data_IF_571099289342
#
_entry.id   IF_571099289342
#
_cell.length_a   1.000
_cell.length_b   1.000
_cell.length_c   1.000
_cell.angle_alpha   90.00
_cell.angle_beta   90.00
_cell.angle_gamma   90.00
#
_symmetry.space_group_name_H-M   'P 1'
#
loop_
_entity.id
_entity.type
_entity.pdbx_description
1 polymer ?
#
# COMPACT_ATOMS: atom_id res chain seq x y z
N UNK A 1 -19.63 -17.04 31.98
CA UNK A 1 -20.39 -16.08 32.98
C UNK A 1 -20.37 -14.53 32.39
N UNK A 2 -21.75 -14.51 31.62
CA UNK A 2 -21.93 -13.19 30.56
C UNK A 2 -22.06 -12.19 31.68
N UNK A 3 -21.33 -11.61 32.20
CA UNK A 3 -21.57 -10.16 33.15
C UNK A 3 -22.65 -8.86 32.01
N UNK A 4 -23.36 -8.63 32.24
CA UNK A 4 -24.35 -8.02 31.71
C UNK A 4 -24.12 -6.72 32.63
N UNK A 5 -24.27 -5.51 32.02
CA UNK A 5 -24.07 -4.39 32.46
C UNK A 5 -25.67 -4.12 33.50
N UNK A 6 -25.96 -3.84 34.74
CA UNK A 6 -27.14 -3.31 35.04
C UNK A 6 -27.95 -2.21 34.55
N UNK A 7 -29.13 -2.33 34.36
CA UNK A 7 -29.76 -1.53 33.66
C UNK A 7 -30.19 -0.15 34.69
N UNK A 8 -30.05 0.77 34.41
CA UNK A 8 -29.61 1.89 34.76
C UNK A 8 -31.48 2.27 35.53
N UNK A 9 -31.27 2.86 36.96
CA UNK A 9 -32.35 2.78 38.25
C UNK A 9 -33.29 3.96 37.97
N UNK A 10 -32.69 4.89 37.04
CA UNK A 10 -33.69 6.34 36.42
C UNK A 10 -33.20 6.20 34.96
N UNK A 11 -34.16 6.72 34.32
CA UNK A 11 -34.43 7.55 33.14
C UNK A 11 -33.86 8.82 33.49
N UNK A 12 -32.70 9.26 32.51
CA UNK A 12 -32.23 10.78 32.27
C UNK A 12 -32.70 11.03 30.78
N UNK A 13 -32.83 12.20 30.21
CA UNK A 13 -32.94 12.98 29.35
C UNK A 13 -31.74 13.03 28.24
N UNK A 14 -30.46 12.60 28.61
CA UNK A 14 -28.79 13.06 28.45
C UNK A 14 -28.59 11.72 28.13
N UNK A 15 -29.27 10.55 29.00
CA UNK A 15 -28.28 9.23 28.47
C UNK A 15 -28.63 8.24 27.97
N UNK A 16 -28.40 7.26 27.88
CA UNK A 16 -28.69 6.07 27.25
C UNK A 16 -29.59 5.25 27.58
N UNK A 17 -30.85 5.28 26.69
CA UNK A 17 -32.15 4.55 27.13
C UNK A 17 -32.18 2.76 27.35
N UNK A 18 -32.00 2.44 28.26
CA UNK A 18 -32.50 0.44 28.28
C UNK A 18 -33.60 0.31 27.74
N UNK A 19 -33.11 -0.41 26.71
CA UNK A 19 -34.52 -1.39 25.78
C UNK A 19 -34.76 -2.59 26.45
N UNK A 20 -35.69 -2.77 26.88
CA UNK A 20 -36.44 -4.06 27.19
C UNK A 20 -37.21 -4.82 26.01
N UNK A 21 -36.51 -5.40 25.26
CA UNK A 21 -37.45 -6.36 23.94
C UNK A 21 -38.96 -6.90 24.36
N UNK A 22 -38.99 -7.26 25.49
CA UNK A 22 -39.97 -7.86 26.20
C UNK A 22 -40.75 -7.33 26.43
N UNK A 23 -40.88 -5.54 26.65
CA UNK A 23 -41.49 -4.59 27.08
C UNK A 23 -42.14 -3.67 25.76
N UNK A 24 -41.68 -3.76 24.58
CA UNK A 24 -42.06 -3.43 23.89
C UNK A 24 -42.05 -3.69 22.40
N UNK A 25 -43.41 -4.19 22.41
CA UNK A 25 -43.31 -5.04 20.87
C UNK A 25 -43.56 -4.12 19.67
N UNK A 26 -43.77 -2.92 19.56
CA UNK A 26 -43.54 -2.13 18.85
C UNK A 26 -42.35 -1.42 18.06
N UNK A 27 -41.16 -1.71 18.86
CA UNK A 27 -39.66 -1.50 18.23
C UNK A 27 -39.33 -2.53 17.79
N UNK A 28 -38.71 -2.56 16.23
CA UNK A 28 -37.89 -3.78 15.59
C UNK A 28 -36.50 -3.36 15.91
N UNK A 29 -35.61 -4.35 16.56
CA UNK A 29 -34.21 -3.36 16.57
C UNK A 29 -33.24 -3.77 15.45
N UNK A 30 -33.63 -2.55 14.59
CA UNK A 30 -32.60 -2.90 13.11
C UNK A 30 -31.42 -2.51 13.05
N UNK A 31 -30.43 -3.97 13.35
CA UNK A 31 -28.66 -3.91 13.09
C UNK A 31 -28.03 -2.93 12.21
N UNK A 32 -27.41 -2.08 11.97
CA UNK A 32 -26.88 -1.67 10.70
C UNK A 32 -25.71 -3.07 10.07
N UNK A 33 -26.14 -3.41 8.70
CA UNK A 33 -25.72 -4.67 7.94
C UNK A 33 -24.60 -3.88 7.52
N UNK A 34 -24.54 -2.33 7.03
CA UNK A 34 -23.23 -1.69 6.43
C UNK A 34 -21.88 -2.15 7.11
N UNK A 35 -21.39 -2.64 8.38
CA UNK A 35 -20.42 -3.32 8.67
C UNK A 35 -20.61 -5.03 9.46
N UNK A 36 -21.64 -5.97 8.62
CA UNK A 36 -21.30 -7.28 8.59
C UNK A 36 -20.24 -7.88 7.41
N UNK A 37 -19.70 -8.33 8.07
CA UNK A 37 -18.60 -9.27 7.40
C UNK A 37 -19.02 -10.93 7.92
N UNK A 38 -19.13 -11.50 6.77
CA UNK A 38 -19.61 -13.16 6.70
C UNK A 38 -18.74 -13.97 7.27
N UNK A 39 -19.13 -15.22 8.45
CA UNK A 39 -17.83 -15.48 9.14
C UNK A 39 -16.71 -16.20 8.53
N UNK A 40 -17.35 -16.63 7.32
CA UNK A 40 -16.20 -17.04 6.00
C UNK A 40 -15.12 -16.38 6.11
N UNK A 41 -15.71 -14.75 5.74
CA UNK A 41 -14.82 -13.71 4.88
C UNK A 41 -14.07 -13.53 6.43
N UNK A 42 -14.35 -13.49 7.72
CA UNK A 42 -13.41 -12.94 8.85
C UNK A 42 -12.27 -14.15 9.50
N UNK A 43 -12.76 -15.65 9.03
CA UNK A 43 -11.59 -16.45 8.90
C UNK A 43 -10.53 -16.35 7.84
N UNK A 44 -10.82 -15.80 6.70
CA UNK A 44 -10.12 -16.16 5.80
C UNK A 44 -9.16 -14.74 5.56
N UNK A 45 -9.58 -13.58 6.04
CA UNK A 45 -8.94 -12.46 6.53
C UNK A 45 -8.09 -12.69 7.42
N UNK A 46 -8.09 -13.67 8.30
CA UNK A 46 -7.66 -14.02 10.01
C UNK A 46 -6.06 -14.70 9.26
N UNK A 47 -6.37 -15.61 8.65
CA UNK A 47 -5.55 -16.66 7.46
C UNK A 47 -4.53 -15.54 7.04
N UNK A 48 -5.17 -14.77 6.08
CA UNK A 48 -4.42 -13.93 5.29
C UNK A 48 -3.07 -13.00 6.13
N UNK A 49 -3.56 -12.33 7.22
CA UNK A 49 -2.60 -12.10 8.19
C UNK A 49 -1.39 -12.93 8.34
N UNK A 50 -1.30 -14.42 8.38
CA UNK A 50 -0.66 -15.27 9.25
C UNK A 50 -0.18 -16.14 8.12
N UNK A 51 -0.65 -16.43 6.82
CA UNK A 51 -0.45 -17.76 5.93
C UNK A 51 -0.69 -17.06 4.52
N UNK A 52 -0.11 -17.23 3.13
CA UNK A 52 -0.46 -17.24 1.92
C UNK A 52 -1.80 -18.15 1.86
N UNK A 53 -3.01 -17.41 0.97
CA UNK A 53 -3.60 -17.88 0.89
C UNK A 53 -3.87 -18.73 -0.12
N UNK A 54 -5.01 -19.72 -0.35
CA UNK A 54 -5.08 -20.65 -1.38
C UNK A 54 -5.85 -20.08 -2.44
N UNK A 55 -6.02 -20.08 -4.09
CA UNK A 55 -5.99 -19.23 -5.20
C UNK A 55 -7.76 -19.07 -5.16
N UNK A 56 -8.20 -20.64 -4.28
CA UNK A 56 -10.03 -20.06 -4.18
C UNK A 56 -10.40 -19.47 -3.11
N UNK A 57 -9.58 -19.21 -2.26
CA UNK A 57 -10.13 -18.33 -1.13
C UNK A 57 -9.84 -17.24 -1.10
N UNK A 58 -8.56 -16.89 -2.29
CA UNK A 58 -8.10 -15.45 -2.29
C UNK A 58 -9.56 -14.98 -3.28
N UNK A 59 -10.11 -15.58 -4.37
CA UNK A 59 -11.49 -15.10 -5.15
C UNK A 59 -12.35 -14.77 -4.25
N UNK A 60 -12.66 -15.41 -3.30
CA UNK A 60 -13.81 -15.38 -2.25
C UNK A 60 -14.18 -14.07 -1.88
N UNK A 61 -12.10 -13.63 -1.08
CA UNK A 61 -12.14 -12.50 -0.82
C UNK A 61 -12.21 -11.54 -1.14
N UNK A 62 -11.56 -11.37 -2.75
CA UNK A 62 -11.98 -10.46 -3.84
C UNK A 62 -13.45 -10.23 -4.63
N UNK A 63 -13.76 -11.12 -4.18
CA UNK A 63 -15.44 -11.28 -4.69
C UNK A 63 -16.21 -10.40 -3.45
N UNK A 64 -15.98 -10.72 -2.64
CA UNK A 64 -16.68 -10.16 -0.95
C UNK A 64 -16.06 -8.16 -1.22
N UNK A 65 -14.83 -8.07 -1.58
CA UNK A 65 -14.10 -6.91 -1.41
C UNK A 65 -14.72 -5.90 -2.80
N UNK A 66 -14.96 -6.74 -3.98
CA UNK A 66 -15.88 -5.47 -5.05
C UNK A 66 -17.23 -5.33 -4.44
N UNK A 67 -17.69 -6.30 -3.10
CA UNK A 67 -19.06 -6.22 -2.83
C UNK A 67 -19.60 -4.85 -1.23
N UNK A 68 -17.77 -5.24 -0.69
CA UNK A 68 -18.11 -4.13 0.34
C UNK A 68 -17.22 -2.71 0.16
N UNK A 69 -17.92 -1.65 0.59
CA UNK A 69 -17.77 -0.41 -0.43
C UNK A 69 -17.64 0.83 0.76
N UNK A 70 -17.65 0.68 1.99
CA UNK A 70 -17.39 1.06 3.64
C UNK A 70 -16.34 0.56 4.51
N UNK A 71 -15.55 1.25 5.29
CA UNK A 71 -14.80 0.76 6.46
C UNK A 71 -14.45 -0.45 6.38
N UNK A 72 -13.84 -0.64 5.17
CA UNK A 72 -12.89 -2.37 4.99
C UNK A 72 -11.73 -2.27 6.08
N UNK A 73 -10.80 -1.66 6.59
CA UNK A 73 -10.07 -1.53 7.64
C UNK A 73 -10.73 -2.29 8.79
N UNK A 74 -11.52 -1.25 9.27
CA UNK A 74 -12.65 -1.67 10.28
C UNK A 74 -13.05 -3.43 10.59
N UNK A 75 -13.64 -3.22 9.42
CA UNK A 75 -14.63 -4.37 9.39
C UNK A 75 -13.32 -5.79 9.34
N UNK A 76 -12.21 -5.47 8.58
CA UNK A 76 -11.29 -6.63 8.49
C UNK A 76 -10.19 -6.92 9.20
N UNK A 77 -10.21 -5.62 10.51
CA UNK A 77 -9.02 -5.18 11.37
C UNK A 77 -7.93 -5.33 11.29
N UNK A 78 -8.02 -4.59 9.77
CA UNK A 78 -6.31 -3.95 9.05
C UNK A 78 -5.52 -3.26 10.25
N UNK A 79 -5.10 -3.12 10.98
CA UNK A 79 -4.61 -1.95 11.50
C UNK A 79 -3.48 -1.85 10.87
N UNK A 80 -2.12 -0.92 11.05
CA UNK A 80 -1.36 -0.22 10.36
C UNK A 80 -0.67 -1.26 10.36
N UNK A 81 0.06 -1.43 12.24
CA UNK A 81 0.92 -2.70 11.99
C UNK A 81 0.74 -4.21 11.66
N UNK A 82 -0.39 -4.67 11.23
CA UNK A 82 -0.69 -6.10 10.19
C UNK A 82 -0.26 -5.76 8.89
N UNK A 83 0.12 -4.83 8.40
CA UNK A 83 -0.02 -4.77 6.81
C UNK A 83 1.27 -5.21 6.41
N UNK A 84 2.56 -4.88 7.21
CA UNK A 84 3.34 -6.02 6.67
C UNK A 84 3.33 -7.29 6.61
N UNK A 85 2.42 -7.99 7.51
CA UNK A 85 2.46 -9.46 7.52
C UNK A 85 1.61 -9.58 6.23
N UNK A 86 0.43 -8.79 6.08
CA UNK A 86 -0.51 -9.06 4.80
C UNK A 86 0.23 -9.07 3.44
N UNK A 87 1.43 -8.26 3.39
CA UNK A 87 1.86 -7.53 2.24
C UNK A 87 2.75 -8.88 1.83
N UNK A 88 3.83 -9.07 3.24
CA UNK A 88 4.73 -10.40 2.89
C UNK A 88 3.46 -11.40 2.40
N UNK A 89 2.47 -12.28 3.08
CA UNK A 89 1.54 -12.76 2.55
C UNK A 89 0.68 -12.97 1.44
N UNK A 90 0.40 -11.98 1.29
CA UNK A 90 -0.96 -12.01 -0.28
C UNK A 90 -0.74 -10.30 -0.50
N UNK A 91 0.30 -10.49 -1.71
CA UNK A 91 0.14 -9.12 -1.88
C UNK A 91 -0.67 -8.43 -3.19
N UNK A 92 -1.51 -9.09 -3.53
CA UNK A 92 -2.40 -8.98 -4.18
C UNK A 92 -3.98 -8.54 -3.26
N UNK A 93 -4.16 -9.24 -2.68
CA UNK A 93 -5.09 -8.83 -1.64
C UNK A 93 -4.64 -7.05 -0.98
N UNK A 94 -3.54 -7.22 -0.72
CA UNK A 94 -2.92 -5.88 -0.11
C UNK A 94 -3.39 -4.91 -1.03
N UNK A 95 -3.12 -4.85 -2.14
CA UNK A 95 -3.10 -3.78 -3.44
C UNK A 95 -4.86 -3.62 -3.49
N UNK A 96 -5.68 -4.63 -3.61
CA UNK A 96 -7.08 -4.38 -3.53
C UNK A 96 -7.45 -3.49 -2.40
N UNK A 97 -7.41 -3.90 -0.98
CA UNK A 97 -7.54 -3.33 -0.29
C UNK A 97 -6.97 -1.68 -0.14
N UNK A 98 -5.90 -1.78 0.21
CA UNK A 98 -5.09 -0.42 0.02
C UNK A 98 -5.65 0.64 -0.96
N UNK A 99 -6.28 0.10 -2.09
CA UNK A 99 -6.81 0.99 -3.52
C UNK A 99 -8.14 1.55 -2.56
N UNK A 100 -8.64 0.43 -2.07
CA UNK A 100 -10.07 0.93 -1.48
C UNK A 100 -9.70 1.90 0.03
N UNK A 101 -8.86 1.86 0.46
CA UNK A 101 -8.41 2.61 1.59
C UNK A 101 -8.52 4.15 1.20
N UNK A 102 -7.49 4.11 0.33
CA UNK A 102 -7.41 5.41 -0.50
C UNK A 102 -8.17 6.59 -0.79
N UNK A 103 -9.49 5.47 -1.04
CA UNK A 103 -11.20 6.08 -1.57
C UNK A 103 -12.10 6.75 -0.14
N UNK A 104 -11.68 6.08 0.64
CA UNK A 104 -12.61 5.82 1.74
C UNK A 104 -12.27 6.38 3.34
N UNK A 105 -10.77 6.40 3.55
CA UNK A 105 -10.24 6.65 4.60
C UNK A 105 -8.97 6.85 5.04
N UNK A 106 -8.60 7.91 5.62
CA UNK A 106 -7.13 8.49 5.97
C UNK A 106 -6.18 7.20 5.62
N UNK A 107 -5.33 6.80 4.66
CA UNK A 107 -4.03 5.95 4.16
C UNK A 107 -2.89 6.10 4.86
N UNK A 108 -2.57 7.71 5.35
CA UNK A 108 -1.37 7.87 5.84
C UNK A 108 -0.65 7.22 6.66
N UNK A 109 -1.29 6.40 7.59
CA UNK A 109 -0.69 5.78 8.34
C UNK A 109 -0.10 4.24 8.03
N UNK A 110 -0.95 3.79 7.19
CA UNK A 110 -0.64 2.50 6.33
C UNK A 110 0.68 3.30 5.60
N UNK A 111 0.68 3.95 4.77
CA UNK A 111 2.27 4.90 3.87
C UNK A 111 3.10 4.91 4.48
N UNK A 112 2.82 5.42 6.02
CA UNK A 112 4.33 5.54 6.53
C UNK A 112 5.06 4.07 6.98
N UNK A 113 3.67 3.10 7.56
CA UNK A 113 4.00 1.76 7.08
C UNK A 113 4.82 1.50 5.87
N UNK A 114 4.46 1.36 4.98
CA UNK A 114 5.03 1.08 3.34
C UNK A 114 6.27 1.75 3.06
N UNK A 115 6.58 2.92 4.04
CA UNK A 115 7.73 3.85 3.70
C UNK A 115 8.92 2.63 4.62
N UNK A 116 8.44 2.30 5.80
CA UNK A 116 9.26 1.81 6.90
C UNK A 116 9.55 0.18 6.76
N UNK A 117 8.85 -0.10 6.02
CA UNK A 117 8.59 -1.57 6.10
C UNK A 117 9.73 -2.32 5.09
N UNK A 118 10.55 -3.41 5.26
CA UNK A 118 11.66 -3.95 4.36
C UNK A 118 11.58 -4.20 2.94
N UNK A 119 12.18 -4.06 2.22
CA UNK A 119 11.96 -3.54 0.68
C UNK A 119 12.43 -5.14 0.32
N UNK A 120 11.09 -5.73 -0.34
CA UNK A 120 11.03 -7.25 -0.61
C UNK A 120 10.22 -6.83 -1.91
N UNK A 121 9.99 -8.30 -2.46
CA UNK A 121 9.17 -8.23 -3.89
C UNK A 121 8.03 -7.73 -4.10
N UNK A 122 7.26 -8.31 -2.71
CA UNK A 122 5.69 -8.07 -2.27
C UNK A 122 5.40 -6.29 -2.12
N UNK A 123 6.47 -5.70 -1.33
CA UNK A 123 6.05 -4.58 -1.07
C UNK A 123 6.45 -3.80 -2.63
N UNK A 124 7.81 -3.95 -2.98
CA UNK A 124 7.29 -3.34 -4.49
C UNK A 124 6.66 -3.57 -5.31
N UNK A 125 6.11 -4.50 -5.22
CA UNK A 125 4.83 -4.89 -6.50
C UNK A 125 4.01 -4.26 -6.22
N UNK A 126 3.22 -4.01 -4.48
CA UNK A 126 2.47 -3.23 -3.93
C UNK A 126 2.37 -2.32 -4.61
N UNK A 127 3.96 -0.96 -4.01
CA UNK A 127 3.44 0.26 -3.93
C UNK A 127 3.80 0.72 -5.78
N UNK A 128 4.65 -0.26 -6.10
CA UNK A 128 4.78 0.00 -7.74
C UNK A 128 2.95 -0.29 -8.68
N UNK A 129 2.13 -1.22 -8.18
CA UNK A 129 0.86 -1.22 -8.63
C UNK A 129 0.08 0.07 -8.08
N UNK A 130 0.09 0.52 -6.48
CA UNK A 130 -0.63 1.27 -6.17
C UNK A 130 -0.33 2.72 -6.60
N UNK A 131 0.98 3.44 -6.65
CA UNK A 131 1.44 4.07 -7.93
C UNK A 131 1.38 4.41 -9.43
N UNK A 132 0.87 3.17 -10.29
CA UNK A 132 0.45 3.13 -11.15
C UNK A 132 -1.66 3.24 -11.23
N UNK A 133 -2.13 2.93 -10.27
CA UNK A 133 -3.67 2.98 -10.37
C UNK A 133 -3.98 4.31 -9.75
N UNK A 134 -3.45 4.63 -8.75
CA UNK A 134 -3.67 6.42 -7.82
C UNK A 134 -2.91 7.18 -7.48
N UNK A 135 -2.87 8.50 -7.74
CA UNK A 135 -2.33 9.98 -7.52
C UNK A 135 -1.79 9.42 -5.88
N UNK A 136 -0.35 9.06 -5.66
CA UNK A 136 -0.21 8.84 -4.23
C UNK A 136 0.75 10.22 -4.38
N UNK A 137 0.41 11.21 -3.12
CA UNK A 137 1.47 11.69 -2.86
C UNK A 137 2.97 11.89 -3.05
N UNK A 138 3.40 12.89 -3.44
CA UNK A 138 4.87 13.06 -4.19
C UNK A 138 5.71 12.76 -3.17
N UNK A 139 5.26 13.47 -2.08
CA UNK A 139 6.44 12.85 -0.71
C UNK A 139 6.77 11.79 -0.06
N UNK A 140 5.69 10.93 -0.44
CA UNK A 140 5.56 9.79 -0.23
C UNK A 140 6.58 8.82 -0.55
N UNK A 141 6.46 9.35 -2.51
CA UNK A 141 7.73 8.44 -3.41
C UNK A 141 8.26 8.81 -3.24
N UNK A 142 8.89 10.09 -3.42
CA UNK A 142 10.29 10.56 -2.83
C UNK A 142 11.04 9.98 -1.92
N UNK A 143 10.62 10.00 -0.61
CA UNK A 143 10.78 9.24 0.44
C UNK A 143 11.26 7.72 0.54
N UNK A 144 10.08 6.85 -0.36
CA UNK A 144 10.20 5.80 -0.52
C UNK A 144 11.27 5.31 -1.39
N UNK A 145 11.25 6.17 -2.61
CA UNK A 145 12.77 5.94 -3.05
C UNK A 145 14.10 6.22 -2.40
N UNK A 146 14.12 7.39 -1.96
CA UNK A 146 15.58 7.14 -1.06
C UNK A 146 15.61 6.39 0.29
N UNK A 147 14.39 5.59 0.79
CA UNK A 147 14.88 4.42 1.73
C UNK A 147 15.34 3.38 0.64
N UNK A 148 14.51 3.43 -0.77
CA UNK A 148 14.99 1.96 -1.43
C UNK A 148 16.62 2.15 -2.00
N UNK A 149 16.94 3.39 -2.14
CA UNK A 149 18.80 4.00 -2.75
C UNK A 149 19.49 3.67 -1.32
N UNK A 150 19.70 3.76 -0.02
CA UNK A 150 20.05 4.20 0.88
C UNK A 150 20.32 2.52 1.51
N UNK A 151 18.56 1.99 1.17
CA UNK A 151 19.44 0.32 1.70
C UNK A 151 20.16 -0.45 0.43
N UNK A 152 20.23 0.01 -0.78
CA UNK A 152 21.08 -0.91 -1.57
C UNK A 152 22.66 -0.34 -1.60
N UNK A 153 22.97 1.15 -0.76
CA UNK A 153 24.22 1.47 -0.60
C UNK A 153 24.35 0.84 0.81
N UNK A 154 24.06 0.44 1.84
CA UNK A 154 24.14 0.26 3.26
C UNK A 154 24.39 -1.78 3.11
N UNK A 155 23.99 -2.33 1.85
CA UNK A 155 23.72 -3.41 1.88
C UNK A 155 25.40 -3.82 1.13
N UNK A 156 26.16 -3.55 1.28
CA UNK A 156 27.92 -3.55 1.16
C UNK A 156 28.55 -4.73 1.70
N UNK A 157 27.99 -5.50 1.69
CA UNK A 157 29.17 -6.43 2.91
C UNK A 157 29.28 -7.96 2.13
N UNK A 158 29.80 -8.26 2.15
CA UNK A 158 30.82 -9.16 0.92
C UNK A 158 30.07 -10.58 0.70
N UNK A 159 29.47 -10.97 1.82
CA UNK A 159 28.73 -12.12 2.20
C UNK A 159 27.07 -12.11 0.65
N UNK A 160 26.84 -10.90 0.63
CA UNK A 160 24.73 -10.43 0.43
C UNK A 160 25.36 -9.90 -1.05
N UNK A 161 26.77 -9.81 -2.06
CA UNK A 161 26.62 -9.15 -3.22
C UNK A 161 25.62 -9.93 -4.17
N UNK A 162 25.03 -10.91 -4.30
CA UNK A 162 23.83 -11.39 -4.89
C UNK A 162 23.02 -10.99 -4.46
N UNK A 163 22.29 -10.77 -3.57
CA UNK A 163 21.06 -10.28 -2.65
C UNK A 163 20.81 -8.95 -2.90
N UNK A 164 21.96 -8.22 -3.08
CA UNK A 164 21.95 -6.70 -3.17
C UNK A 164 22.30 -6.81 -4.98
N UNK A 165 22.65 -7.27 -5.32
CA UNK A 165 22.38 -7.55 -6.96
C UNK A 165 20.93 -7.47 -7.63
N UNK A 166 20.23 -8.78 -6.52
CA UNK A 166 18.79 -8.85 -6.98
C UNK A 166 17.87 -7.53 -7.09
N UNK A 167 18.25 -7.15 -5.53
CA UNK A 167 17.76 -6.13 -5.18
C UNK A 167 17.48 -4.87 -5.83
N UNK A 168 19.07 -4.25 -6.62
CA UNK A 168 19.33 -3.42 -7.23
C UNK A 168 18.55 -2.91 -9.01
N UNK A 169 18.75 -4.62 -9.39
CA UNK A 169 17.53 -5.26 -10.77
C UNK A 169 16.17 -4.75 -10.09
N UNK A 170 15.56 -4.93 -9.09
CA UNK A 170 14.51 -4.66 -8.79
C UNK A 170 13.89 -3.09 -8.26
N UNK A 171 14.93 -2.57 -7.79
CA UNK A 171 15.00 -1.10 -7.79
C UNK A 171 15.07 -0.41 -8.88
N UNK A 172 15.83 -0.82 -9.55
CA UNK A 172 15.99 -0.43 -11.08
C UNK A 172 14.71 -0.26 -11.88
N UNK A 173 14.24 -1.93 -12.08
CA UNK A 173 12.92 -2.00 -12.52
C UNK A 173 11.85 -0.96 -12.42
N UNK A 174 11.66 -1.06 -10.76
CA UNK A 174 10.78 0.04 -10.31
C UNK A 174 11.03 1.70 -10.76
N UNK A 175 12.28 2.21 -10.72
CA UNK A 175 12.07 3.49 -11.03
C UNK A 175 12.11 3.43 -12.77
N UNK A 176 12.38 2.76 -13.45
CA UNK A 176 11.97 2.72 -14.93
C UNK A 176 10.77 3.25 -14.97
N UNK A 177 9.70 2.07 -14.37
CA UNK A 177 8.41 2.05 -14.30
C UNK A 177 7.77 3.17 -13.71
N UNK A 178 8.18 4.08 -12.77
CA UNK A 178 7.79 5.73 -12.00
C UNK A 178 8.06 6.81 -13.65
N UNK A 179 9.37 6.17 -14.10
CA UNK A 179 10.09 7.28 -15.20
C UNK A 179 9.03 7.24 -16.54
N UNK A 180 8.79 6.23 -16.95
CA UNK A 180 7.92 5.66 -18.34
C UNK A 180 6.48 6.01 -18.09
N UNK A 181 6.08 5.89 -16.44
CA UNK A 181 4.59 6.21 -16.66
C UNK A 181 4.05 8.06 -16.13
N UNK A 182 5.75 8.32 -15.83
CA UNK A 182 5.32 9.86 -15.92
C UNK A 182 4.77 10.31 -14.13
N UNK A 183 5.25 9.38 -13.22
CA UNK A 183 4.68 9.65 -12.32
C UNK A 183 5.31 10.69 -11.17
N UNK A 184 6.79 10.14 -11.68
CA UNK A 184 7.86 11.22 -10.93
C UNK A 184 8.31 12.76 -11.87
N UNK A 185 8.44 13.98 -11.41
CA UNK A 185 9.59 14.75 -11.64
C UNK A 185 10.45 14.35 -11.87
N UNK A 186 10.92 13.46 -13.33
CA UNK A 186 12.62 13.67 -13.04
C UNK A 186 13.86 14.36 -12.36
N UNK A 187 13.23 15.50 -12.89
CA UNK A 187 14.10 16.58 -12.50
C UNK A 187 14.36 16.99 -10.83
N UNK A 188 14.02 16.90 -10.00
CA UNK A 188 13.99 16.28 -8.66
C UNK A 188 15.09 15.48 -7.86
N UNK A 189 14.94 14.32 -8.29
CA UNK A 189 15.46 13.31 -8.09
C UNK A 189 16.42 12.65 -8.78
N UNK A 190 17.28 13.66 -9.81
CA UNK A 190 17.76 13.47 -11.09
C UNK A 190 19.28 13.13 -10.46
N UNK A 191 19.98 13.62 -9.45
CA UNK A 191 21.24 13.71 -9.08
C UNK A 191 21.45 12.54 -8.54
N UNK A 192 19.92 12.16 -7.63
CA UNK A 192 19.65 11.40 -6.52
C UNK A 192 20.28 9.82 -6.96
N UNK A 193 19.50 9.33 -8.39
CA UNK A 193 19.08 8.28 -9.24
C UNK A 193 20.26 8.32 -10.29
N UNK A 194 21.22 9.21 -10.83
CA UNK A 194 22.47 9.22 -11.52
C UNK A 194 23.63 8.65 -10.49
N UNK A 195 23.76 9.26 -9.14
CA UNK A 195 24.68 8.90 -8.23
C UNK A 195 24.24 7.54 -7.91
N UNK A 196 23.22 6.93 -8.17
CA UNK A 196 23.21 5.30 -7.63
C UNK A 196 23.48 4.49 -9.01
N UNK A 197 23.15 4.98 -10.25
CA UNK A 197 23.49 4.27 -11.57
C UNK A 197 24.76 4.24 -11.63
N UNK A 198 25.64 4.92 -11.42
CA UNK A 198 27.27 4.70 -11.21
C UNK A 198 27.53 4.30 -10.55
N UNK A 199 27.14 4.04 -9.16
CA UNK A 199 27.65 3.24 -7.83
C UNK A 199 27.23 1.84 -8.18
N UNK A 200 26.09 1.33 -8.91
CA UNK A 200 25.54 0.33 -9.42
C UNK A 200 26.05 -0.02 -10.91
N UNK A 201 26.82 0.71 -12.12
CA UNK A 201 27.22 0.54 -13.15
C UNK A 201 27.59 -0.69 -13.62
N UNK A 202 28.05 -1.78 -13.16
CA UNK A 202 28.32 -3.35 -13.58
C UNK A 202 26.97 -3.96 -13.50
N UNK A 203 25.57 -3.37 -12.93
CA UNK A 203 24.44 -4.31 -13.17
C UNK A 203 23.85 -3.72 -14.62
N UNK A 204 23.03 -4.71 -15.19
CA UNK A 204 22.71 -4.26 -16.58
C UNK A 204 21.46 -3.14 -16.11
N UNK A 205 20.54 -3.50 -15.67
CA UNK A 205 19.43 -2.83 -15.00
C UNK A 205 19.89 -1.47 -14.71
N UNK A 206 21.02 -0.87 -14.06
CA UNK A 206 21.46 0.41 -13.53
C UNK A 206 22.06 1.20 -14.89
N UNK A 207 22.70 0.25 -15.68
CA UNK A 207 22.98 1.03 -17.21
C UNK A 207 21.91 1.26 -17.68
N UNK A 208 21.37 0.57 -18.05
CA UNK A 208 19.92 0.62 -18.65
C UNK A 208 19.13 1.90 -18.24
N UNK A 209 18.77 1.81 -16.65
CA UNK A 209 17.82 3.03 -16.05
C UNK A 209 18.99 4.45 -16.22
N UNK A 210 20.46 4.69 -16.63
CA UNK A 210 20.94 5.54 -16.98
C UNK A 210 20.96 6.48 -18.16
N UNK A 211 20.87 5.06 -19.51
CA UNK A 211 20.49 5.35 -20.52
C UNK A 211 18.92 6.68 -20.95
N UNK A 212 18.55 5.55 -19.97
CA UNK A 212 16.61 6.19 -20.18
C UNK A 212 16.98 7.56 -19.81
N UNK A 213 17.41 7.79 -18.02
CA UNK A 213 17.27 9.22 -17.94
C UNK A 213 17.94 10.14 -18.84
N UNK A 214 19.24 9.97 -18.85
CA UNK A 214 19.78 10.99 -20.10
C UNK A 214 19.82 11.28 -21.38
N UNK A 215 18.52 10.11 -21.73
CA UNK A 215 17.40 10.20 -23.10
C UNK A 215 16.50 11.34 -22.68
N UNK A 216 15.87 11.21 -21.42
CA UNK A 216 14.96 12.17 -21.41
C UNK A 216 15.30 13.81 -21.29
N UNK A 217 16.44 13.62 -20.06
CA UNK A 217 17.31 15.25 -20.45
C UNK A 217 17.09 15.60 -21.98
N UNK A 218 18.01 14.50 -22.54
CA UNK A 218 18.56 15.02 -24.22
C UNK A 218 17.28 15.25 -25.28
N UNK A 219 16.59 14.55 -24.79
CA UNK A 219 14.89 15.21 -25.28
C UNK A 219 14.41 16.12 -25.13
N UNK A 220 14.27 16.88 -23.83
CA UNK A 220 13.89 18.00 -23.68
C UNK A 220 14.35 19.18 -23.85
N UNK A 221 16.04 19.10 -24.01
CA UNK A 221 16.74 20.03 -23.91
C UNK A 221 16.47 20.27 -25.49
N UNK A 222 15.49 19.66 -26.27
CA UNK A 222 15.06 19.87 -28.33
C UNK A 222 14.05 20.45 -28.08
N UNK A 223 12.95 20.31 -27.30
CA UNK A 223 12.10 21.05 -27.35
C UNK A 223 11.70 22.81 -27.06
N UNK A 224 12.53 22.95 -25.87
CA UNK A 224 12.93 24.18 -25.44
C UNK A 224 13.53 25.10 -26.33
N UNK A 225 14.34 24.21 -27.71
CA UNK A 225 15.19 25.15 -28.53
C UNK A 225 14.25 25.71 -29.74
N UNK A 226 13.76 24.98 -29.86
CA UNK A 226 12.53 24.94 -31.08
C UNK A 226 11.36 26.22 -30.90
N UNK A 227 11.13 26.39 -29.87
CA UNK A 227 9.99 27.58 -28.99
C UNK A 227 10.78 28.91 -29.90
N UNK A 228 11.94 29.36 -29.63
CA UNK A 228 12.78 30.84 -29.63
C UNK A 228 13.09 31.20 -31.48
N UNK A 229 12.73 30.35 -32.25
CA UNK A 229 12.61 30.54 -33.40
C UNK A 229 11.67 30.50 -34.48
N UNK A 230 10.63 31.68 -33.96
CA UNK A 230 9.37 31.59 -34.77
C UNK A 230 8.80 33.28 -34.20
#
# INVERSE_FOLDING_TARGET
MFMSIAPPLMDFEDELLWINQASNPNVSVLYDKSNYVTPNTKVLIQQAFIQPLSLQDQQILFDDLLKQNRNIAHQYGLTPSKLPQLVENNPLISIEILLRLMINTDITEYLDVLVNMDITLHSLEVVNRLTTSCSLPTEFIHLYISNCISKCETVNLPKDKYVQSRFVRLVCVFLQSLIRNKIINVKELFIEIEAFCVGFSKIKEAAALYRLIKHLETGETNLTSNTLTK
#
